data_IF_483587144269
#
_entry.id   IF_483587144269
#
_cell.length_a   1.000
_cell.length_b   1.000
_cell.length_c   1.000
_cell.angle_alpha   90.00
_cell.angle_beta   90.00
_cell.angle_gamma   90.00
#
_symmetry.space_group_name_H-M   'P 1'
#
loop_
_entity.id
_entity.type
_entity.pdbx_description
1 polymer ?
#
# COMPACT_ATOMS: atom_id res chain seq x y z
N UNK A 1 -16.72 1.17 13.70
CA UNK A 1 -16.11 0.31 12.54
C UNK A 1 -15.00 -0.90 13.41
N UNK A 2 -15.33 -2.05 13.57
CA UNK A 2 -14.29 -3.35 14.27
C UNK A 2 -13.09 -2.86 13.35
N UNK A 3 -11.74 -2.34 13.39
CA UNK A 3 -10.72 -2.27 12.76
C UNK A 3 -9.94 -3.48 12.35
N UNK A 4 -10.06 -4.56 13.32
CA UNK A 4 -9.62 -6.03 13.28
C UNK A 4 -10.19 -6.44 12.37
N UNK A 5 -11.68 -6.46 12.03
CA UNK A 5 -12.40 -7.22 10.81
C UNK A 5 -12.19 -6.36 10.00
N UNK A 6 -12.21 -4.94 9.75
CA UNK A 6 -12.40 -4.60 8.52
C UNK A 6 -10.42 -4.85 7.72
N UNK A 7 -9.31 -5.00 8.41
CA UNK A 7 -8.25 -5.09 8.44
C UNK A 7 -7.78 -7.05 8.14
N UNK A 8 -8.99 -7.69 8.58
CA UNK A 8 -9.02 -9.01 7.76
C UNK A 8 -9.41 -9.58 6.77
N UNK A 9 -10.05 -8.70 6.07
CA UNK A 9 -10.80 -8.18 5.02
C UNK A 9 -10.24 -7.73 3.95
N UNK A 10 -9.55 -6.79 4.21
CA UNK A 10 -8.29 -6.26 3.20
C UNK A 10 -7.23 -6.96 3.13
N UNK A 11 -6.67 -7.93 4.13
CA UNK A 11 -5.35 -8.84 3.74
C UNK A 11 -6.10 -9.86 2.57
N UNK A 12 -7.37 -10.42 2.97
CA UNK A 12 -7.77 -11.25 1.81
C UNK A 12 -7.40 -10.45 0.59
N UNK A 13 -7.55 -9.60 0.23
CA UNK A 13 -7.86 -8.60 -0.55
C UNK A 13 -6.68 -8.75 -1.26
N UNK A 14 -5.56 -7.84 -0.38
CA UNK A 14 -4.31 -7.52 -0.68
C UNK A 14 -3.30 -8.87 -1.10
N UNK A 15 -3.98 -9.94 -0.46
CA UNK A 15 -3.24 -11.41 -0.52
C UNK A 15 -3.57 -11.46 -2.31
N UNK A 16 -4.66 -11.67 -2.54
CA UNK A 16 -5.33 -11.67 -3.41
C UNK A 16 -4.75 -11.16 -4.94
N UNK A 17 -4.64 -9.95 -4.79
CA UNK A 17 -3.89 -8.83 -5.88
C UNK A 17 -2.32 -8.66 -5.83
N UNK A 18 -1.52 -9.27 -4.61
CA UNK A 18 -0.41 -9.08 -4.44
C UNK A 18 0.15 -10.05 -4.00
N UNK A 19 -0.47 -11.30 -3.67
CA UNK A 19 0.19 -12.61 -3.20
C UNK A 19 0.13 -12.61 -1.95
N UNK A 20 0.72 -13.74 -1.31
CA UNK A 20 0.99 -14.17 -0.10
C UNK A 20 1.66 -13.33 0.85
N UNK A 21 1.45 -13.13 2.52
CA UNK A 21 2.01 -12.23 3.13
C UNK A 21 3.48 -13.07 3.88
N UNK A 22 4.38 -12.53 4.52
CA UNK A 22 5.11 -12.95 5.38
C UNK A 22 5.06 -13.49 6.52
N UNK A 23 4.44 -14.73 6.66
CA UNK A 23 3.38 -15.44 8.21
C UNK A 23 4.73 -15.28 9.56
N UNK A 24 5.93 -15.07 9.19
CA UNK A 24 6.92 -14.93 10.08
C UNK A 24 6.60 -13.20 11.12
N UNK A 25 5.95 -12.51 10.16
CA UNK A 25 5.51 -11.30 10.85
C UNK A 25 4.00 -11.54 11.89
N UNK A 26 3.86 -11.19 13.08
CA UNK A 26 2.55 -11.15 13.84
C UNK A 26 2.16 -9.42 13.70
N UNK A 27 0.97 -9.34 13.67
CA UNK A 27 0.09 -8.06 13.91
C UNK A 27 -0.46 -7.79 15.50
N UNK A 28 0.22 -7.07 15.86
CA UNK A 28 0.11 -6.88 17.56
C UNK A 28 -1.45 -6.53 17.47
N UNK A 29 -1.38 -4.68 17.12
CA UNK A 29 -2.72 -3.98 17.25
C UNK A 29 -2.81 -3.05 16.15
N UNK A 30 -3.77 -2.46 15.65
CA UNK A 30 -4.08 -1.32 15.09
C UNK A 30 -4.75 -0.36 16.12
N UNK A 31 -4.12 0.77 16.00
CA UNK A 31 -4.44 2.23 16.80
C UNK A 31 -4.50 2.96 15.94
N UNK A 32 -5.52 4.01 17.04
CA UNK A 32 -4.88 5.79 16.66
C UNK A 32 -3.63 6.16 17.20
N UNK A 33 -3.21 7.06 16.72
CA UNK A 33 -2.38 8.26 17.56
C UNK A 33 -2.85 9.10 18.09
N UNK A 34 -2.59 9.55 19.08
CA UNK A 34 -3.00 10.89 20.06
C UNK A 34 -2.34 12.28 19.39
N UNK A 35 -1.42 11.80 18.53
CA UNK A 35 -0.86 12.78 17.92
C UNK A 35 -1.17 13.29 16.59
N UNK A 36 -1.00 14.95 16.44
CA UNK A 36 -2.07 15.48 15.32
C UNK A 36 -1.02 15.65 13.91
N UNK A 37 0.13 15.49 13.70
CA UNK A 37 1.10 15.62 12.99
C UNK A 37 1.40 14.18 12.36
N UNK A 38 1.02 13.15 13.30
CA UNK A 38 1.90 11.59 13.10
C UNK A 38 1.12 11.39 11.59
N UNK A 39 1.69 10.52 10.35
CA UNK A 39 1.29 10.02 9.34
C UNK A 39 1.09 8.69 9.97
N UNK A 40 -0.03 7.82 9.29
CA UNK A 40 -0.46 6.19 9.09
C UNK A 40 1.54 5.54 8.97
N UNK A 41 1.28 4.80 9.44
CA UNK A 41 2.75 3.75 9.48
C UNK A 41 2.23 2.54 9.94
N UNK A 42 3.21 1.59 9.44
CA UNK A 42 3.54 0.51 10.19
C UNK A 42 4.82 0.68 11.17
N UNK A 43 5.09 0.15 12.35
CA UNK A 43 5.73 0.55 12.89
C UNK A 43 6.00 -0.92 13.75
N UNK A 44 7.59 -1.74 13.89
CA UNK A 44 8.02 -3.12 14.55
C UNK A 44 7.98 -2.38 16.09
N UNK A 45 7.02 -3.18 16.74
CA UNK A 45 6.85 -3.51 18.03
C UNK A 45 8.08 -4.09 18.79
N UNK A 46 8.54 -5.27 18.05
CA UNK A 46 9.83 -5.87 18.07
C UNK A 46 10.14 -6.78 16.89
N UNK A 47 11.28 -7.47 16.60
CA UNK A 47 11.88 -7.77 14.90
C UNK A 47 10.70 -8.14 13.98
N UNK A 48 9.69 -9.26 14.72
CA UNK A 48 8.38 -9.86 14.10
C UNK A 48 7.16 -9.65 14.59
N UNK A 49 7.35 -8.73 15.62
CA UNK A 49 5.89 -7.76 15.92
C UNK A 49 5.60 -6.29 15.17
N UNK A 50 4.41 -6.63 14.39
CA UNK A 50 4.30 -5.07 13.92
C UNK A 50 2.89 -4.61 14.73
N UNK A 51 2.83 -3.37 13.96
CA UNK A 51 1.58 -2.56 14.56
C UNK A 51 1.16 -1.33 13.55
N UNK A 52 -0.26 -1.28 13.39
CA UNK A 52 -0.44 -0.31 12.41
C UNK A 52 -1.13 0.85 13.07
N UNK A 53 -0.49 1.87 13.02
CA UNK A 53 -0.88 3.22 13.47
C UNK A 53 -1.66 4.40 12.39
N UNK A 54 -2.88 4.51 12.78
CA UNK A 54 -3.83 5.26 11.95
C UNK A 54 -3.66 6.07 12.51
N UNK A 55 -3.92 7.94 11.96
CA UNK A 55 -4.14 9.29 12.33
C UNK A 55 -5.08 9.65 13.22
N UNK A 56 -4.60 10.46 14.49
CA UNK A 56 -5.92 11.66 15.18
C UNK A 56 -6.91 11.19 14.20
N UNK A 57 -7.09 11.85 13.33
CA UNK A 57 -8.01 12.86 12.79
C UNK A 57 -8.76 11.77 11.83
N UNK A 58 -8.10 10.56 11.53
CA UNK A 58 -8.88 9.16 10.70
C UNK A 58 -9.75 8.99 12.70
N UNK A 59 -9.88 8.66 13.44
CA UNK A 59 -10.63 8.10 14.26
C UNK A 59 -11.92 9.23 14.51
N UNK A 60 -11.99 10.28 13.62
CA UNK A 60 -13.10 10.81 13.56
C UNK A 60 -14.00 10.84 11.86
N UNK A 61 -13.00 10.14 11.03
CA UNK A 61 -13.73 9.90 9.62
C UNK A 61 -13.39 8.89 9.22
N UNK A 62 -14.37 8.30 8.78
CA UNK A 62 -14.95 6.70 8.56
C UNK A 62 -13.71 6.34 7.05
N UNK A 63 -13.84 6.85 6.02
CA UNK A 63 -13.53 6.93 4.58
C UNK A 63 -11.76 6.97 4.91
N UNK A 64 -11.30 8.02 5.94
CA UNK A 64 -10.09 8.42 6.60
C UNK A 64 -9.23 7.13 7.04
N UNK A 65 -10.12 6.60 8.01
CA UNK A 65 -9.82 5.47 8.78
C UNK A 65 -9.84 4.03 7.57
N UNK A 66 -10.49 4.12 6.71
CA UNK A 66 -10.43 2.80 5.55
C UNK A 66 -9.90 3.04 4.91
N UNK A 67 -9.39 4.92 4.14
CA UNK A 67 -8.45 4.92 3.32
C UNK A 67 -7.05 4.42 4.13
N UNK A 68 -6.57 4.87 4.97
CA UNK A 68 -5.30 4.67 5.95
C UNK A 68 -5.21 3.41 6.05
N UNK A 69 -5.75 2.44 6.66
CA UNK A 69 -5.86 0.88 7.02
C UNK A 69 -5.54 0.38 5.96
N UNK A 70 -6.47 0.42 4.57
CA UNK A 70 -6.27 -0.53 3.27
C UNK A 70 -4.88 0.25 2.93
N UNK A 71 -4.27 1.22 3.28
CA UNK A 71 -3.27 1.42 2.78
C UNK A 71 -2.08 0.48 3.49
N UNK A 72 -2.52 0.98 4.37
CA UNK A 72 -1.51 0.31 5.75
C UNK A 72 -1.22 -1.60 5.67
N UNK A 73 -2.27 -1.79 5.30
CA UNK A 73 -2.75 -3.33 4.84
C UNK A 73 -1.96 -3.67 3.72
N UNK A 74 -1.24 -3.61 2.93
CA UNK A 74 -0.41 -3.46 2.12
C UNK A 74 0.92 -3.68 2.40
N UNK A 75 1.48 -2.68 3.60
CA UNK A 75 3.21 -2.82 4.07
C UNK A 75 2.87 -4.24 4.85
N UNK A 76 1.89 -4.69 5.15
CA UNK A 76 1.91 -5.64 6.15
C UNK A 76 1.83 -6.89 5.55
N UNK A 77 1.77 -7.05 3.90
CA UNK A 77 2.48 -8.14 3.43
C UNK A 77 3.71 -8.72 3.25
N UNK A 78 4.76 -8.00 3.41
CA UNK A 78 5.99 -7.83 4.03
C UNK A 78 6.63 -7.03 4.17
N UNK A 79 6.67 -6.73 6.00
CA UNK A 79 6.92 -5.18 6.51
C UNK A 79 8.50 -4.73 6.63
N UNK A 80 8.50 -3.66 5.50
CA UNK A 80 10.31 -3.48 5.65
C UNK A 80 10.17 -2.12 6.99
N UNK A 81 11.94 -1.82 6.61
CA UNK A 81 11.70 -0.49 7.36
C UNK A 81 11.54 0.77 6.48
N UNK A 82 10.77 1.60 6.98
CA UNK A 82 10.41 3.00 6.12
C UNK A 82 11.42 3.57 5.16
N UNK A 83 12.46 3.31 5.05
CA UNK A 83 13.62 3.90 4.56
C UNK A 83 13.94 2.75 2.93
N UNK A 84 12.90 1.59 2.96
CA UNK A 84 13.65 0.97 2.15
C UNK A 84 12.15 0.07 1.40
N UNK A 85 11.22 1.14 1.51
CA UNK A 85 10.09 0.97 0.71
C UNK A 85 10.29 1.20 -0.41
N UNK A 86 9.78 0.09 -1.74
CA UNK A 86 10.37 0.49 -3.21
C UNK A 86 8.82 1.61 -3.70
N UNK A 87 8.78 2.05 -4.72
CA UNK A 87 7.94 2.85 -5.51
C UNK A 87 6.87 2.07 -5.55
N UNK A 88 7.12 1.02 -6.28
CA UNK A 88 6.06 -0.20 -6.27
C UNK A 88 4.92 -0.86 -5.11
N UNK A 89 5.44 -1.06 -4.16
CA UNK A 89 4.78 -1.36 -2.41
C UNK A 89 4.19 0.08 -2.44
N UNK A 90 4.21 1.06 -2.57
CA UNK A 90 3.70 2.28 -2.41
C UNK A 90 2.80 2.66 -2.95
N UNK A 91 2.97 2.27 -4.77
CA UNK A 91 1.70 2.72 -5.40
C UNK A 91 0.98 1.63 -5.37
N UNK A 92 1.20 0.55 -4.82
CA UNK A 92 0.66 -0.99 -4.49
C UNK A 92 -0.53 0.09 -3.57
N UNK A 93 -0.02 0.11 -2.05
CA UNK A 93 -0.44 0.61 -1.35
C UNK A 93 -1.59 1.72 -1.62
N UNK A 94 -1.18 2.63 -2.31
CA UNK A 94 -2.04 3.91 -2.43
C UNK A 94 -3.07 3.39 -3.88
N UNK A 95 -2.83 2.45 -4.76
CA UNK A 95 -4.13 2.15 -5.31
C UNK A 95 -4.75 1.06 -5.31
N UNK A 96 -4.60 0.00 -4.24
CA UNK A 96 -5.42 0.06 -3.40
C UNK A 96 -6.17 0.46 -2.46
N UNK A 97 -5.97 1.22 -1.29
CA UNK A 97 -6.48 2.39 -0.91
C UNK A 97 -7.84 3.12 -1.95
N UNK A 98 -7.52 3.13 -3.01
CA UNK A 98 -8.29 3.84 -3.74
C UNK A 98 -9.66 2.96 -4.71
N UNK A 99 -9.08 1.81 -4.33
CA UNK A 99 -10.19 0.54 -5.63
C UNK A 99 -10.51 -0.66 -4.52
N UNK A 100 -10.57 -0.69 -3.42
CA UNK A 100 -10.44 -1.58 -2.69
C UNK A 100 -12.06 -1.23 -1.63
N UNK A 101 -11.38 -0.30 -0.45
CA UNK A 101 -12.55 0.68 0.24
C UNK A 101 -14.09 0.62 -0.05
N UNK A 102 -15.08 0.30 0.64
CA UNK A 102 -16.23 0.98 0.17
C UNK A 102 -16.87 2.14 1.23
N UNK A 103 -16.09 3.23 0.55
CA UNK A 103 -15.74 4.59 1.09
C UNK A 103 -17.33 5.06 0.98
N UNK A 104 -17.74 5.79 1.76
CA UNK A 104 -19.47 6.28 2.71
C UNK A 104 -19.40 7.31 2.08
N UNK A 105 -19.11 8.36 1.41
CA UNK A 105 -19.02 9.59 1.19
C UNK A 105 -18.50 9.27 -0.29
N UNK A 106 -19.36 9.54 -1.58
CA UNK A 106 -19.41 9.23 -3.18
C UNK A 106 -18.36 10.39 -3.69
N UNK A 107 -18.10 11.27 -2.94
CA UNK A 107 -17.02 12.62 -3.12
C UNK A 107 -15.24 12.42 -2.62
N UNK A 108 -15.34 11.13 -1.80
CA UNK A 108 -14.13 11.11 -1.04
C UNK A 108 -13.33 10.93 -1.65
N UNK A 109 -13.26 9.98 -2.69
CA UNK A 109 -11.97 9.19 -3.88
C UNK A 109 -11.44 10.73 -4.46
N UNK A 110 -12.40 11.81 -5.27
CA UNK A 110 -12.37 12.34 -5.64
C UNK A 110 -11.50 13.78 -4.99
N UNK A 111 -11.43 14.19 -4.04
CA UNK A 111 -10.81 15.13 -2.69
C UNK A 111 -9.51 14.22 -2.46
N UNK A 112 -9.48 13.11 -2.70
CA UNK A 112 -8.02 11.99 -2.09
C UNK A 112 -7.48 12.35 -3.45
N UNK A 113 -8.10 12.05 -3.95
CA UNK A 113 -7.05 12.14 -5.59
C UNK A 113 -6.46 13.79 -5.91
N UNK A 114 -7.26 14.99 -6.06
CA UNK A 114 -7.02 16.20 -5.92
C UNK A 114 -6.02 16.67 -4.70
N UNK A 115 -5.96 16.17 -3.50
CA UNK A 115 -4.54 16.34 -2.72
C UNK A 115 -3.87 16.09 -2.89
N UNK A 116 -3.54 14.48 -3.80
CA UNK A 116 -2.10 14.20 -4.85
C UNK A 116 -1.37 14.84 -5.19
N UNK A 117 -2.08 16.08 -5.74
CA UNK A 117 -1.51 17.02 -7.36
C UNK A 117 -0.19 17.69 -6.58
N UNK A 118 -0.24 17.79 -5.68
CA UNK A 118 0.45 18.84 -5.06
C UNK A 118 1.75 17.97 -4.01
N UNK A 119 2.19 18.64 -2.65
CA UNK A 119 3.23 17.73 -1.81
C UNK A 119 3.13 16.34 -1.95
N UNK A 120 2.18 15.91 -2.25
CA UNK A 120 1.90 14.20 -2.34
C UNK A 120 1.95 13.59 -3.88
N UNK A 121 2.82 14.30 -5.12
CA UNK A 121 2.80 13.95 -6.17
C UNK A 121 4.23 12.91 -6.46
N UNK A 122 4.74 12.34 -5.63
CA UNK A 122 5.33 11.13 -5.72
C UNK A 122 4.12 9.80 -5.40
N UNK A 123 3.54 10.32 -4.65
CA UNK A 123 2.30 8.99 -4.24
C UNK A 123 1.41 8.83 -5.41
N UNK A 124 1.13 10.06 -6.11
CA UNK A 124 0.34 10.42 -7.68
C UNK A 124 0.89 9.35 -8.49
N UNK A 125 2.21 9.31 -8.86
CA UNK A 125 2.77 8.81 -10.04
C UNK A 125 3.33 7.43 -9.42
N UNK A 126 3.36 7.28 -8.12
CA UNK A 126 3.58 5.33 -7.73
C UNK A 126 2.28 4.89 -7.81
N UNK A 127 0.75 5.44 -7.65
CA UNK A 127 -0.01 4.86 -7.51
C UNK A 127 -0.29 4.62 -9.44
N UNK A 128 -0.13 5.90 -10.11
CA UNK A 128 -0.44 5.65 -11.64
C UNK A 128 0.70 4.34 -12.38
N UNK A 129 1.76 4.50 -12.05
CA UNK A 129 2.50 3.35 -12.22
C UNK A 129 1.80 2.20 -12.03
N UNK A 130 1.87 1.64 -10.92
CA UNK A 130 1.11 0.80 -10.68
C UNK A 130 -0.25 0.40 -11.21
N UNK A 131 -1.47 1.44 -11.51
CA UNK A 131 -2.33 1.32 -12.26
C UNK A 131 -2.17 0.75 -13.81
N UNK A 132 -0.66 1.69 -14.26
CA UNK A 132 -0.53 1.00 -15.80
C UNK A 132 -0.22 -0.42 -15.77
N UNK A 133 0.69 -0.57 -14.93
CA UNK A 133 1.09 -2.09 -14.54
C UNK A 133 0.18 -3.32 -14.60
N UNK A 134 -0.79 -2.68 -13.59
CA UNK A 134 -2.37 -3.89 -13.58
C UNK A 134 -3.22 -3.80 -14.76
N UNK A 135 -3.04 -2.56 -15.18
CA UNK A 135 -4.14 -2.24 -16.91
C UNK A 135 -3.37 -3.86 -17.97
N UNK A 136 -2.11 -3.52 -17.95
CA UNK A 136 -1.49 -4.77 -18.60
C UNK A 136 -1.38 -6.26 -18.20
N UNK A 137 -1.34 -6.24 -16.97
CA UNK A 137 -1.90 -7.95 -16.51
C UNK A 137 -1.94 -7.36 -15.32
N UNK A 138 -3.64 -7.60 -15.06
CA UNK A 138 -4.04 -7.93 -13.41
C UNK A 138 -3.21 -8.51 -12.48
N UNK A 139 -2.27 -9.59 -12.47
CA UNK A 139 -1.63 -10.51 -11.92
C UNK A 139 -0.74 -9.76 -11.46
N UNK A 140 -0.06 -9.05 -12.36
CA UNK A 140 1.50 -8.46 -12.32
C UNK A 140 2.28 -8.39 -11.15
N UNK A 141 1.57 -8.00 -10.34
CA UNK A 141 2.15 -7.53 -8.84
C UNK A 141 2.45 -9.28 -7.99
N UNK A 142 1.58 -9.95 -8.11
CA UNK A 142 1.68 -11.00 -7.42
C UNK A 142 2.49 -12.29 -8.04
N UNK A 143 2.27 -12.19 -9.63
CA UNK A 143 3.43 -13.08 -10.36
C UNK A 143 5.22 -12.91 -10.10
N UNK A 144 4.69 -11.22 -9.98
CA UNK A 144 6.43 -10.73 -9.92
C UNK A 144 6.93 -10.99 -8.35
N UNK A 145 6.30 -10.83 -7.50
CA UNK A 145 6.41 -11.11 -6.31
C UNK A 145 6.68 -12.30 -5.89
N UNK A 146 5.99 -12.63 -6.05
CA UNK A 146 6.03 -14.70 -5.64
C UNK A 146 5.64 -14.88 -4.20
N UNK A 147 5.24 -14.22 -3.24
CA UNK A 147 5.01 -14.31 -2.29
C UNK A 147 6.11 -13.58 -1.64
N UNK A 148 7.37 -13.10 -2.12
CA UNK A 148 8.45 -12.08 -1.08
C UNK A 148 8.82 -10.93 -1.37
N UNK A 149 9.48 -10.06 -0.78
CA UNK A 149 9.11 -8.48 -0.27
C UNK A 149 9.30 -7.83 -1.81
N UNK A 150 8.64 -6.79 -1.51
CA UNK A 150 8.36 -5.77 -3.16
C UNK A 150 9.73 -5.60 -3.43
N UNK A 151 10.53 -4.99 -2.19
CA UNK A 151 11.81 -5.07 -2.39
C UNK A 151 12.75 -5.70 -3.29
N UNK A 152 12.47 -7.18 -3.57
CA UNK A 152 13.25 -7.83 -4.12
C UNK A 152 12.90 -7.98 -5.52
N UNK A 153 11.54 -7.56 -5.92
CA UNK A 153 11.30 -7.39 -7.62
C UNK A 153 12.41 -6.90 -8.27
N UNK A 154 12.55 -7.37 -9.26
CA UNK A 154 13.49 -6.63 -10.34
C UNK A 154 12.40 -5.92 -11.53
N UNK A 155 13.29 -5.03 -12.37
CA UNK A 155 12.96 -5.01 -13.52
C UNK A 155 12.58 -5.76 -14.68
N UNK A 156 13.17 -6.54 -14.90
CA UNK A 156 13.09 -7.92 -15.25
C UNK A 156 11.94 -8.49 -15.13
N UNK A 157 11.93 -8.94 -14.28
CA UNK A 157 10.71 -9.64 -13.50
C UNK A 157 9.15 -8.94 -13.60
N UNK A 158 9.38 -7.47 -13.68
CA UNK A 158 8.24 -6.88 -14.00
C UNK A 158 8.02 -6.76 -15.89
N UNK A 159 8.91 -6.81 -16.44
CA UNK A 159 8.76 -6.84 -17.86
C UNK A 159 8.56 -8.06 -18.29
N UNK A 160 8.83 -9.07 -17.28
CA UNK A 160 8.25 -10.56 -17.57
C UNK A 160 6.87 -11.17 -17.32
N UNK A 161 6.11 -10.02 -16.47
CA UNK A 161 5.09 -9.94 -16.84
C UNK A 161 4.24 -9.03 -16.82
N UNK A 162 4.47 -8.33 -17.51
CA UNK A 162 4.01 -7.22 -18.51
C UNK A 162 4.75 -6.51 -19.47
N UNK A 163 4.88 -7.48 -20.40
CA UNK A 163 6.16 -6.76 -21.71
C UNK A 163 5.81 -5.77 -22.19
N UNK A 164 4.67 -5.20 -21.90
CA UNK A 164 4.45 -4.15 -23.04
C UNK A 164 4.41 -2.62 -21.71
N UNK A 165 4.62 -3.10 -20.21
CA UNK A 165 5.45 -1.85 -19.49
C UNK A 165 6.83 -0.94 -20.44
N UNK A 166 6.75 0.20 -20.20
CA UNK A 166 7.75 0.98 -20.30
C UNK A 166 9.00 0.56 -19.30
N UNK A 167 10.02 0.30 -20.18
CA UNK A 167 11.28 0.00 -19.15
C UNK A 167 11.83 1.02 -18.05
N UNK A 168 11.79 2.10 -18.82
CA UNK A 168 12.24 2.92 -17.63
C UNK A 168 11.25 3.59 -16.35
N UNK A 169 10.23 3.16 -16.80
CA UNK A 169 8.36 2.71 -15.56
C UNK A 169 9.14 1.77 -14.98
N UNK A 170 9.55 0.09 -15.34
CA UNK A 170 9.95 -0.80 -14.85
C UNK A 170 11.00 -0.40 -13.69
N UNK A 171 12.19 0.15 -14.08
CA UNK A 171 13.24 0.70 -13.49
C UNK A 171 13.11 1.55 -12.50
N UNK A 172 11.82 2.29 -12.81
CA UNK A 172 11.69 3.71 -11.49
C UNK A 172 10.89 2.52 -10.33
N UNK A 173 10.10 1.73 -10.87
CA UNK A 173 9.36 1.30 -9.64
C UNK A 173 10.30 -0.12 -8.57
N UNK A 174 10.92 -0.03 -9.26
CA UNK A 174 12.08 -1.09 -8.07
C UNK A 174 13.30 -0.31 -7.10
N UNK A 175 13.15 0.98 -7.49
CA UNK A 175 13.93 2.33 -6.82
C UNK A 175 12.88 2.87 -5.25
N UNK A 176 13.52 2.93 -4.37
CA UNK A 176 13.11 3.57 -3.00
C UNK A 176 12.42 4.67 -3.12
N UNK A 177 11.13 4.79 -3.04
CA UNK A 177 10.34 5.72 -2.51
C UNK A 177 10.63 6.93 -1.57
N UNK A 178 10.63 8.33 -2.12
CA UNK A 178 10.85 9.23 -1.10
C UNK A 178 9.69 10.35 -1.97
N UNK A 179 9.50 11.07 -0.82
CA UNK A 179 8.77 12.66 -0.95
C UNK A 179 9.53 13.77 -1.20
#
# INVERSE_FOLDING_TARGET
>A
MDLDQQFREFLVEAERMFGAPNRSFVLDSIRYVDYEFTPNRIMFALDDHIEIQLSKSAKRDHDKTLAQLSHETVHTLWPVKVHETHIIEEGAATYFSMVVPKYIDATYLDRTRAGLVGEYAAYARAENDVRTLLSINPDAIRAARRGRSFCEITAEELLAVAPSLDPETARRMITVFSL
#
